data_IF_437810805741
#
_entry.id   IF_437810805741
#
_cell.length_a   1.000
_cell.length_b   1.000
_cell.length_c   1.000
_cell.angle_alpha   90.00
_cell.angle_beta   90.00
_cell.angle_gamma   90.00
#
_symmetry.space_group_name_H-M   'P 1'
#
loop_
_entity.id
_entity.type
_entity.pdbx_description
1 polymer ?
#
# COMPACT_ATOMS: atom_id res chain seq x y z
N UNK A 1 67.33 -3.10 31.80
CA UNK A 1 66.40 -2.67 31.68
C UNK A 1 65.98 -2.78 30.01
N UNK A 2 67.10 -3.16 29.04
CA UNK A 2 67.31 -3.29 27.66
C UNK A 2 66.88 -4.82 27.31
N UNK A 3 66.99 -5.54 27.39
CA UNK A 3 66.67 -7.09 27.89
C UNK A 3 64.94 -7.41 27.82
N UNK A 4 64.68 -6.58 28.55
CA UNK A 4 63.00 -6.87 29.14
C UNK A 4 62.08 -6.11 28.02
N UNK A 5 62.66 -4.93 27.25
CA UNK A 5 61.92 -4.24 26.48
C UNK A 5 62.01 -4.44 25.47
N UNK A 6 63.04 -5.64 24.80
CA UNK A 6 62.93 -6.46 23.48
C UNK A 6 62.20 -7.75 24.12
N UNK A 7 61.84 -8.29 25.09
CA UNK A 7 60.85 -9.66 25.32
C UNK A 7 59.75 -8.76 24.96
N UNK A 8 59.13 -7.41 25.80
CA UNK A 8 57.54 -6.89 25.65
C UNK A 8 57.06 -6.74 24.48
N UNK A 9 58.15 -6.00 23.70
CA UNK A 9 58.09 -5.99 21.83
C UNK A 9 58.22 -7.27 20.98
N UNK A 10 58.93 -8.50 21.14
CA UNK A 10 58.62 -9.75 20.67
C UNK A 10 56.86 -10.02 20.86
N UNK A 11 56.96 -9.95 22.05
CA UNK A 11 55.43 -10.62 22.78
C UNK A 11 54.18 -9.96 22.27
N UNK A 12 54.46 -8.94 21.72
CA UNK A 12 53.34 -7.66 21.34
C UNK A 12 53.30 -8.45 20.05
N UNK A 13 54.96 -8.35 19.17
CA UNK A 13 53.99 -8.73 17.14
C UNK A 13 54.01 -10.11 17.80
N UNK A 14 54.69 -10.68 18.64
CA UNK A 14 53.69 -12.15 18.17
C UNK A 14 52.29 -12.74 18.80
N UNK A 15 51.59 -11.75 19.56
CA UNK A 15 49.71 -11.56 19.77
C UNK A 15 49.40 -11.27 18.65
N UNK A 16 50.18 -10.32 17.62
CA UNK A 16 49.58 -9.53 16.83
C UNK A 16 49.57 -10.58 15.65
N UNK A 17 50.51 -11.78 15.77
CA UNK A 17 50.37 -12.71 14.11
C UNK A 17 49.46 -13.49 15.08
N UNK A 18 49.25 -14.02 15.74
CA UNK A 18 47.82 -14.70 16.18
C UNK A 18 46.48 -13.96 16.03
N UNK A 19 46.28 -12.99 16.21
CA UNK A 19 44.95 -11.71 16.00
C UNK A 19 44.75 -12.17 14.65
N UNK A 20 45.86 -12.57 13.21
CA UNK A 20 45.14 -12.43 12.18
C UNK A 20 45.41 -14.35 11.53
N UNK A 21 45.36 -15.14 12.31
CA UNK A 21 45.35 -16.52 12.34
C UNK A 21 43.69 -17.10 12.38
N UNK A 22 42.74 -16.38 12.45
CA UNK A 22 41.58 -16.76 12.41
C UNK A 22 40.82 -16.19 11.42
N UNK A 23 40.91 -16.76 10.00
CA UNK A 23 40.68 -16.37 8.86
C UNK A 23 40.67 -17.68 7.93
N UNK A 24 41.04 -18.50 7.97
CA UNK A 24 41.21 -19.76 6.57
C UNK A 24 39.72 -20.06 6.80
N UNK A 25 39.13 -19.33 5.42
CA UNK A 25 38.12 -20.25 4.26
C UNK A 25 36.62 -20.43 4.60
N UNK A 26 36.14 -19.18 5.07
CA UNK A 26 34.73 -19.45 4.70
C UNK A 26 34.82 -19.61 2.41
N UNK A 27 34.76 -20.51 2.21
CA UNK A 27 34.22 -20.95 0.95
C UNK A 27 33.11 -20.97 0.63
N UNK A 28 32.36 -19.53 0.60
CA UNK A 28 31.12 -19.21 -0.13
C UNK A 28 30.76 -20.12 -1.06
N UNK A 29 30.30 -21.06 -0.32
CA UNK A 29 29.13 -21.83 -1.68
C UNK A 29 28.56 -20.88 -2.69
N UNK A 30 28.73 -21.53 -3.94
CA UNK A 30 27.74 -20.30 -5.09
C UNK A 30 26.36 -20.74 -4.91
N UNK A 31 26.45 -21.33 -3.79
CA UNK A 31 24.28 -22.15 -3.41
C UNK A 31 23.78 -21.61 -2.81
N UNK A 32 23.26 -20.46 -2.21
CA UNK A 32 22.41 -19.68 -1.40
C UNK A 32 20.66 -20.75 -1.11
N UNK A 33 21.22 -20.87 0.55
CA UNK A 33 19.83 -21.18 0.79
C UNK A 33 18.51 -19.94 0.77
N UNK A 34 17.58 -20.60 0.18
CA UNK A 34 16.31 -19.78 0.28
C UNK A 34 15.17 -20.34 0.67
N UNK A 35 13.93 -19.52 1.61
CA UNK A 35 13.03 -19.80 1.71
C UNK A 35 12.04 -18.89 1.34
N UNK A 36 10.93 -19.32 0.43
CA UNK A 36 9.80 -18.77 0.08
C UNK A 36 8.54 -19.38 0.79
N UNK A 37 7.62 -18.10 1.21
CA UNK A 37 6.06 -18.32 1.93
C UNK A 37 5.37 -18.98 0.67
N UNK A 38 4.65 -20.15 0.31
CA UNK A 38 3.69 -20.49 -0.03
C UNK A 38 2.16 -19.85 -0.03
N UNK A 39 2.18 -19.67 1.53
CA UNK A 39 0.77 -19.38 2.01
C UNK A 39 0.74 -19.19 3.78
N UNK A 40 0.23 -18.06 4.27
CA UNK A 40 -0.05 -18.14 5.47
C UNK A 40 0.56 -16.55 6.07
N UNK A 41 1.16 -16.71 7.10
CA UNK A 41 1.74 -14.96 7.83
C UNK A 41 3.40 -14.63 7.66
N UNK A 42 3.79 -13.78 7.18
CA UNK A 42 5.07 -13.29 7.06
C UNK A 42 5.37 -11.62 7.09
N UNK A 43 5.83 -11.23 8.18
CA UNK A 43 6.72 -10.09 8.21
C UNK A 43 7.94 -10.36 8.77
N UNK A 44 8.62 -9.90 7.72
CA UNK A 44 9.91 -9.86 8.28
C UNK A 44 10.85 -11.25 8.27
N UNK A 45 11.52 -11.81 9.73
CA UNK A 45 11.95 -13.16 9.74
C UNK A 45 10.72 -14.12 9.88
N UNK A 46 9.77 -13.27 11.23
CA UNK A 46 8.40 -13.87 11.80
C UNK A 46 7.70 -13.93 10.33
N UNK A 47 7.73 -15.58 10.87
CA UNK A 47 6.67 -16.41 9.60
C UNK A 47 5.84 -17.71 10.09
N UNK A 48 4.59 -17.59 9.56
CA UNK A 48 3.75 -18.97 9.43
C UNK A 48 3.01 -19.44 8.60
N UNK A 49 2.94 -20.78 8.48
CA UNK A 49 2.20 -21.43 7.57
C UNK A 49 2.76 -22.30 6.42
N UNK A 50 2.62 -22.55 5.22
CA UNK A 50 3.37 -23.09 4.19
C UNK A 50 4.31 -22.66 3.64
N UNK A 51 5.63 -23.45 3.58
CA UNK A 51 7.21 -23.01 2.93
C UNK A 51 7.80 -23.84 2.08
N UNK A 52 8.09 -23.36 1.17
CA UNK A 52 8.87 -23.94 0.20
C UNK A 52 10.66 -23.63 0.49
N UNK A 53 11.40 -24.43 1.10
CA UNK A 53 12.77 -24.25 1.02
C UNK A 53 13.96 -24.58 -0.24
N UNK A 54 14.39 -24.06 -0.55
CA UNK A 54 15.34 -24.43 -1.72
C UNK A 54 16.36 -23.70 -2.06
N UNK A 55 17.38 -23.94 -2.99
CA UNK A 55 18.95 -23.64 -3.06
C UNK A 55 18.68 -22.32 -4.33
N UNK A 56 19.57 -21.85 -4.10
CA UNK A 56 19.68 -20.68 -5.68
C UNK A 56 20.95 -20.55 -6.07
N UNK A 57 21.38 -20.25 -7.52
CA UNK A 57 22.59 -21.01 -8.02
C UNK A 57 22.66 -21.95 -8.75
N UNK A 58 24.33 -21.83 -9.35
CA UNK A 58 24.21 -23.26 -9.96
C UNK A 58 24.09 -24.60 -9.76
N UNK A 59 22.57 -25.10 -10.47
CA UNK A 59 22.67 -26.54 -9.48
C UNK A 59 23.13 -27.80 -10.62
N UNK A 60 23.73 -27.11 -11.76
CA UNK A 60 24.16 -28.40 -12.96
C UNK A 60 25.41 -29.53 -12.43
N UNK A 61 25.86 -29.45 -10.68
CA UNK A 61 26.97 -30.38 -10.66
C UNK A 61 26.30 -30.96 -9.16
N UNK A 62 24.91 -30.16 -8.98
CA UNK A 62 23.91 -30.96 -7.89
C UNK A 62 23.93 -32.22 -8.16
N UNK A 63 23.79 -33.64 -6.75
CA UNK A 63 23.52 -34.33 -7.35
C UNK A 63 22.59 -34.47 -6.29
N UNK A 64 22.18 -33.98 -4.62
CA UNK A 64 22.16 -34.62 -3.40
C UNK A 64 22.30 -33.27 -2.96
N UNK A 65 20.77 -33.14 -2.33
CA UNK A 65 20.64 -32.46 -1.05
C UNK A 65 20.12 -32.39 0.33
N UNK A 66 20.49 -32.52 0.95
CA UNK A 66 20.29 -32.74 2.51
C UNK A 66 19.72 -31.34 3.29
N UNK A 67 18.34 -31.26 3.33
CA UNK A 67 17.82 -29.73 4.49
C UNK A 67 17.97 -30.83 5.77
N UNK A 68 18.09 -29.72 6.25
CA UNK A 68 18.00 -29.44 7.79
C UNK A 68 17.29 -28.48 8.69
N UNK A 69 16.60 -29.12 9.82
CA UNK A 69 16.19 -27.39 10.77
C UNK A 69 16.86 -27.79 12.30
N UNK A 70 17.54 -26.70 13.20
CA UNK A 70 18.35 -26.98 13.86
C UNK A 70 18.87 -28.37 14.36
N UNK A 71 19.56 -28.52 12.76
CA UNK A 71 20.80 -29.66 13.19
C UNK A 71 20.20 -30.77 12.83
N UNK A 72 18.62 -31.27 12.64
CA UNK A 72 17.89 -32.39 12.67
C UNK A 72 17.89 -32.15 11.14
N UNK A 73 17.67 -33.35 10.38
CA UNK A 73 17.30 -33.67 9.05
C UNK A 73 15.47 -33.55 8.82
N UNK A 74 15.75 -32.84 8.25
CA UNK A 74 14.40 -32.38 7.91
C UNK A 74 13.87 -33.90 6.64
N UNK A 75 14.65 -33.63 5.02
CA UNK A 75 14.46 -34.35 4.03
C UNK A 75 15.82 -34.66 3.34
N UNK A 76 15.72 -35.48 2.21
CA UNK A 76 16.46 -35.61 1.98
C UNK A 76 16.24 -35.71 0.39
N UNK A 77 16.62 -35.00 -1.18
CA UNK A 77 15.92 -35.06 -2.17
C UNK A 77 17.37 -35.08 -3.13
N UNK A 78 16.96 -35.69 -3.99
CA UNK A 78 18.40 -36.45 -4.83
C UNK A 78 17.91 -35.73 -6.39
N UNK A 79 16.50 -35.53 -6.81
CA UNK A 79 15.72 -35.30 -8.03
C UNK A 79 15.57 -33.48 -8.41
N UNK A 80 16.05 -32.66 -9.01
CA UNK A 80 15.42 -31.31 -10.24
C UNK A 80 13.77 -31.50 -9.49
N UNK A 81 13.07 -30.49 -9.10
CA UNK A 81 13.91 -29.46 -8.82
C UNK A 81 14.89 -29.05 -7.43
N UNK A 82 15.13 -29.88 -6.07
CA UNK A 82 15.49 -29.52 -5.14
C UNK A 82 15.09 -29.15 -4.05
N UNK A 83 13.51 -28.69 -3.84
CA UNK A 83 12.61 -28.39 -3.27
C UNK A 83 11.92 -28.87 -2.41
N UNK A 84 12.14 -28.28 -1.27
CA UNK A 84 11.22 -29.51 0.19
C UNK A 84 10.18 -28.04 0.19
N UNK A 85 9.22 -28.16 0.23
CA UNK A 85 7.85 -27.85 0.73
C UNK A 85 7.40 -28.37 2.36
N UNK A 86 7.37 -27.76 3.16
CA UNK A 86 7.23 -27.59 4.74
C UNK A 86 6.27 -26.95 5.37
N UNK A 87 5.13 -27.17 6.16
CA UNK A 87 4.68 -26.08 7.39
C UNK A 87 5.34 -25.84 8.52
N UNK A 88 5.31 -24.65 8.76
CA UNK A 88 5.92 -24.37 9.97
C UNK A 88 5.32 -24.90 11.20
N UNK A 89 3.74 -25.04 10.71
CA UNK A 89 3.00 -25.62 12.39
C UNK A 89 3.84 -27.63 12.50
N UNK A 90 4.43 -27.93 11.78
CA UNK A 90 4.84 -29.38 11.79
C UNK A 90 6.15 -29.04 13.15
N UNK A 91 6.23 -28.08 13.30
CA UNK A 91 7.61 -27.10 14.15
C UNK A 91 6.77 -26.57 15.78
N UNK A 92 7.51 -26.69 16.77
CA UNK A 92 7.53 -26.28 17.91
C UNK A 92 7.38 -24.36 17.46
N UNK A 93 6.62 -23.62 17.83
CA UNK A 93 6.84 -22.11 17.82
C UNK A 93 8.13 -21.68 18.03
N UNK A 94 8.84 -20.90 17.73
CA UNK A 94 9.96 -20.21 18.19
C UNK A 94 11.41 -19.93 17.22
N UNK A 95 12.45 -19.59 17.25
CA UNK A 95 13.68 -19.22 16.41
C UNK A 95 14.01 -20.87 15.85
N UNK A 96 13.95 -20.76 14.33
CA UNK A 96 14.50 -22.12 13.98
C UNK A 96 15.99 -21.76 13.34
N UNK A 97 17.19 -22.06 13.03
CA UNK A 97 17.91 -22.13 11.88
C UNK A 97 17.68 -23.43 11.10
N UNK A 98 17.92 -22.94 9.91
CA UNK A 98 17.39 -23.59 8.40
C UNK A 98 19.01 -23.77 7.73
N UNK A 99 19.93 -25.14 6.92
CA UNK A 99 20.82 -25.16 6.47
C UNK A 99 20.38 -26.24 5.45
N UNK A 100 21.45 -26.18 4.51
CA UNK A 100 21.29 -27.63 3.50
C UNK A 100 22.33 -28.18 3.40
N UNK A 101 23.05 -29.23 3.14
CA UNK A 101 24.98 -30.07 2.72
C UNK A 101 23.85 -30.22 1.49
N UNK A 102 25.16 -30.13 0.17
CA UNK A 102 24.87 -30.21 -1.21
C UNK A 102 26.29 -31.35 -1.19
N UNK A 103 25.31 -32.46 -1.87
CA UNK A 103 26.56 -33.39 -2.26
C UNK A 103 26.78 -33.07 -4.05
N UNK A 104 28.02 -32.89 -4.83
CA UNK A 104 28.15 -32.68 -5.71
C UNK A 104 28.95 -33.98 -6.56
N UNK A 105 28.60 -33.62 -8.24
CA UNK A 105 29.01 -34.85 -8.93
C UNK A 105 30.23 -35.34 -8.52
N UNK A 106 30.93 -34.08 -8.28
CA UNK A 106 33.03 -34.30 -8.00
C UNK A 106 32.79 -35.35 -6.73
N UNK A 107 32.13 -35.44 -5.90
CA UNK A 107 32.16 -35.71 -4.30
C UNK A 107 31.86 -34.46 -3.56
N UNK A 108 32.11 -33.70 -3.68
CA UNK A 108 32.45 -32.58 -2.96
C UNK A 108 31.26 -32.58 -2.41
N UNK A 109 31.50 -31.92 -0.42
CA UNK A 109 30.04 -31.64 0.25
C UNK A 109 30.30 -30.44 0.68
N UNK A 110 29.29 -29.30 0.66
CA UNK A 110 29.07 -27.75 0.46
C UNK A 110 28.31 -27.94 1.45
N UNK A 111 28.49 -26.43 2.29
CA UNK A 111 27.09 -26.34 3.21
C UNK A 111 26.42 -25.04 2.44
N UNK A 112 25.05 -24.87 2.60
CA UNK A 112 24.12 -23.34 2.35
C UNK A 112 23.49 -23.19 3.39
N UNK A 113 23.98 -21.86 3.62
CA UNK A 113 22.63 -21.70 5.03
C UNK A 113 24.05 -20.82 5.95
N UNK A 114 23.54 -20.86 7.21
CA UNK A 114 22.54 -21.12 7.94
C UNK A 114 21.36 -19.81 7.49
N UNK A 115 20.22 -19.81 7.35
CA UNK A 115 18.78 -19.11 7.60
C UNK A 115 18.51 -19.31 8.09
N UNK A 116 18.01 -17.91 8.94
CA UNK A 116 16.68 -18.32 10.20
C UNK A 116 15.61 -17.45 10.39
N UNK A 117 15.00 -18.06 11.28
CA UNK A 117 13.16 -17.34 11.26
C UNK A 117 12.75 -18.04 12.39
N UNK A 118 11.94 -17.00 12.84
CA UNK A 118 10.88 -17.24 14.22
C UNK A 118 9.44 -17.83 13.54
N UNK A 119 8.71 -18.41 13.71
CA UNK A 119 7.91 -19.60 13.31
C UNK A 119 6.74 -19.33 14.37
N UNK A 120 6.35 -18.34 14.20
CA UNK A 120 4.78 -17.94 14.78
C UNK A 120 3.81 -19.37 14.98
N UNK A 121 3.04 -19.16 16.00
CA UNK A 121 1.74 -19.98 16.49
C UNK A 121 0.71 -19.27 15.79
N UNK A 122 -0.14 -20.32 15.06
CA UNK A 122 -1.32 -20.12 14.17
C UNK A 122 -2.46 -18.65 14.93
N UNK A 123 -2.16 -19.27 16.21
CA UNK A 123 -2.98 -17.88 17.23
C UNK A 123 -2.13 -15.95 17.25
N UNK A 124 -1.22 -16.58 17.32
CA UNK A 124 0.15 -14.89 17.18
C UNK A 124 0.17 -14.42 15.77
N UNK A 125 0.14 -15.55 14.92
CA UNK A 125 0.10 -15.37 13.34
C UNK A 125 -1.34 -14.46 13.06
N UNK A 126 -2.38 -14.66 13.44
CA UNK A 126 -4.06 -14.61 13.27
C UNK A 126 -4.24 -13.46 13.79
N UNK A 127 -3.41 -13.51 15.45
CA UNK A 127 -3.66 -11.94 16.00
C UNK A 127 -3.01 -10.81 15.15
N UNK A 128 -1.89 -10.88 14.98
CA UNK A 128 -1.09 -9.79 13.89
C UNK A 128 -1.68 -9.68 12.71
N UNK A 129 -2.39 -10.22 11.84
CA UNK A 129 -3.11 -10.28 10.55
C UNK A 129 -4.05 -9.56 10.73
N UNK A 130 -5.21 -10.13 12.19
CA UNK A 130 -6.61 -9.71 12.41
C UNK A 130 -5.91 -7.94 12.76
N UNK A 131 -4.89 -7.65 13.41
CA UNK A 131 -4.74 -6.16 13.60
C UNK A 131 -4.02 -5.28 12.39
N UNK A 132 -3.32 -5.89 11.24
CA UNK A 132 -3.12 -5.19 10.39
C UNK A 132 -4.83 -5.05 9.66
N UNK A 133 -5.84 -5.67 9.40
CA UNK A 133 -6.81 -5.87 8.70
C UNK A 133 -7.63 -4.71 9.45
N UNK A 134 -8.13 -4.26 10.91
CA UNK A 134 -8.41 -3.59 11.34
C UNK A 134 -7.86 -2.28 11.47
N UNK A 135 -6.65 -1.91 11.08
CA UNK A 135 -6.03 -1.07 10.72
C UNK A 135 -6.38 -0.12 9.56
N UNK A 136 -6.05 -1.13 8.28
CA UNK A 136 -6.04 -1.03 6.85
C UNK A 136 -7.56 -0.43 6.98
N UNK A 137 -8.71 -1.10 7.73
CA UNK A 137 -10.02 -0.76 7.45
C UNK A 137 -10.45 0.56 7.81
N UNK A 138 -9.69 0.78 9.33
CA UNK A 138 -9.94 1.74 10.24
C UNK A 138 -9.18 3.00 9.26
N UNK A 139 -8.42 3.03 8.84
CA UNK A 139 -7.62 4.24 7.58
C UNK A 139 -8.66 4.52 6.58
N UNK A 140 -9.46 3.48 6.35
CA UNK A 140 -9.74 3.69 4.83
C UNK A 140 -11.32 4.17 5.15
N UNK A 141 -11.94 3.65 6.78
CA UNK A 141 -13.47 4.50 6.67
C UNK A 141 -12.94 6.09 7.66
N UNK A 142 -12.18 5.88 7.98
CA UNK A 142 -11.71 7.61 8.19
C UNK A 142 -11.58 8.35 7.36
N UNK A 143 -10.24 7.98 6.21
CA UNK A 143 -10.78 8.75 4.89
C UNK A 143 -11.92 8.74 3.81
N UNK A 144 -12.43 8.03 3.90
CA UNK A 144 -14.03 8.21 3.33
C UNK A 144 -14.91 8.73 4.24
N UNK A 145 -15.16 8.82 5.82
CA UNK A 145 -15.80 9.85 6.67
C UNK A 145 -14.82 11.50 6.55
N UNK A 146 -13.99 11.50 6.14
CA UNK A 146 -13.20 12.83 6.15
C UNK A 146 -13.87 13.29 4.63
N UNK A 147 -13.60 12.30 3.63
CA UNK A 147 -14.34 12.48 2.42
C UNK A 147 -15.88 13.25 2.45
N UNK A 148 -16.52 12.15 2.97
CA UNK A 148 -17.78 12.36 3.51
C UNK A 148 -18.19 14.25 3.69
N UNK A 149 -17.26 14.14 4.84
CA UNK A 149 -17.61 15.33 5.95
C UNK A 149 -17.11 16.83 4.99
N UNK A 150 -16.31 16.67 4.06
CA UNK A 150 -15.40 17.83 3.50
C UNK A 150 -16.85 18.03 2.03
N UNK A 151 -17.35 17.05 1.36
CA UNK A 151 -18.08 17.06 0.56
C UNK A 151 -19.77 17.46 1.05
N UNK A 152 -19.83 17.47 2.46
CA UNK A 152 -21.10 17.99 3.04
C UNK A 152 -21.16 18.92 3.27
N UNK A 153 -19.96 19.30 3.40
CA UNK A 153 -19.86 21.24 3.77
C UNK A 153 -19.66 22.31 2.42
N UNK A 154 -19.33 21.60 1.03
CA UNK A 154 -19.59 22.00 -0.04
C UNK A 154 -21.10 22.10 -0.32
N UNK A 155 -21.94 23.14 0.11
CA UNK A 155 -23.35 23.34 0.04
C UNK A 155 -23.09 24.71 -0.61
N UNK A 156 -22.45 24.54 -1.72
CA UNK A 156 -22.39 26.85 -1.64
C UNK A 156 -22.18 26.31 -3.77
N UNK A 157 -23.34 27.30 -4.16
CA UNK A 157 -22.81 28.26 -5.55
C UNK A 157 -22.11 28.18 -6.85
N UNK A 158 -21.30 27.01 -6.67
CA UNK A 158 -20.27 26.92 -7.68
C UNK A 158 -21.68 26.15 -8.94
N UNK A 159 -21.69 26.62 -10.19
CA UNK A 159 -21.57 26.09 -11.48
C UNK A 159 -21.13 25.38 -11.62
N UNK A 160 -21.83 24.27 -12.36
CA UNK A 160 -20.87 23.18 -12.14
C UNK A 160 -20.47 22.65 -14.01
N UNK A 161 -19.29 22.53 -13.46
CA UNK A 161 -18.26 22.50 -14.36
C UNK A 161 -18.43 20.84 -15.04
N UNK A 162 -18.39 20.68 -16.10
CA UNK A 162 -18.76 19.85 -16.45
C UNK A 162 -17.85 18.57 -16.01
N UNK A 163 -18.03 17.44 -15.76
CA UNK A 163 -17.62 16.01 -15.70
C UNK A 163 -17.75 15.17 -16.27
N UNK A 164 -16.78 14.15 -16.31
CA UNK A 164 -16.79 13.46 -17.59
C UNK A 164 -18.14 12.98 -18.83
N UNK A 165 -18.50 12.51 -17.76
CA UNK A 165 -20.41 12.32 -17.91
C UNK A 165 -21.10 13.39 -18.47
N UNK A 166 -20.52 14.37 -18.52
CA UNK A 166 -21.40 15.84 -18.86
C UNK A 166 -21.94 16.15 -17.99
N UNK A 167 -22.87 17.46 -17.95
CA UNK A 167 -24.20 17.75 -17.34
C UNK A 167 -25.42 17.01 -17.26
N UNK A 168 -26.15 17.22 -16.39
CA UNK A 168 -27.64 17.04 -16.05
C UNK A 168 -28.03 18.39 -15.69
N UNK A 169 -29.45 18.62 -16.33
CA UNK A 169 -30.67 19.14 -15.68
C UNK A 169 -31.56 18.34 -14.52
N UNK A 170 -31.76 18.71 -13.37
CA UNK A 170 -32.65 18.26 -12.87
C UNK A 170 -33.77 18.65 -13.14
N UNK A 171 -34.60 17.31 -13.45
CA UNK A 171 -36.17 17.77 -13.54
C UNK A 171 -37.24 18.03 -12.42
N UNK A 172 -36.36 18.23 -11.09
CA UNK A 172 -37.72 18.73 -9.87
C UNK A 172 -36.96 19.83 -9.77
N UNK A 173 -35.55 20.44 -9.89
CA UNK A 173 -34.97 21.43 -9.14
C UNK A 173 -34.48 22.56 -10.35
N UNK A 174 -34.63 22.47 -11.21
CA UNK A 174 -33.89 23.03 -12.48
C UNK A 174 -32.51 23.15 -12.59
N UNK A 175 -31.85 22.86 -11.64
CA UNK A 175 -30.46 23.55 -11.28
C UNK A 175 -29.53 21.88 -11.87
N UNK A 176 -28.59 22.34 -12.77
CA UNK A 176 -27.74 22.17 -13.57
C UNK A 176 -26.28 20.94 -12.20
N UNK A 177 -25.88 19.48 -12.36
CA UNK A 177 -25.29 18.88 -12.11
C UNK A 177 -24.51 18.21 -12.60
N UNK A 178 -22.69 17.60 -12.33
CA UNK A 178 -22.41 16.69 -12.79
C UNK A 178 -22.72 15.69 -12.87
N UNK A 179 -23.01 14.84 -13.99
CA UNK A 179 -23.26 13.31 -13.89
C UNK A 179 -21.97 12.32 -13.00
N UNK A 180 -22.79 12.16 -12.61
CA UNK A 180 -21.67 10.78 -11.49
C UNK A 180 -21.38 9.29 -12.33
N UNK A 181 -20.23 9.51 -11.96
CA UNK A 181 -19.68 7.82 -12.33
C UNK A 181 -20.04 6.79 -11.97
N UNK A 182 -20.31 6.92 -11.06
CA UNK A 182 -21.17 5.58 -10.22
C UNK A 182 -22.56 5.68 -9.89
N UNK A 183 -22.93 6.70 -10.98
CA UNK A 183 -24.81 6.81 -11.28
C UNK A 183 -24.96 5.28 -12.01
N UNK A 184 -26.38 4.76 -11.55
CA UNK A 184 -26.27 3.73 -11.99
C UNK A 184 -27.05 2.98 -13.40
N UNK A 185 -26.69 2.43 -14.35
CA UNK A 185 -26.88 2.93 -15.80
C UNK A 185 -28.49 2.02 -16.03
N UNK A 186 -29.29 2.75 -16.38
CA UNK A 186 -30.46 2.21 -16.77
C UNK A 186 -30.42 2.73 -18.38
N UNK A 187 -31.16 1.63 -19.07
CA UNK A 187 -31.22 1.84 -20.76
C UNK A 187 -31.38 2.83 -21.24
N UNK A 188 -32.17 3.74 -20.36
CA UNK A 188 -32.64 5.12 -20.56
C UNK A 188 -31.82 6.37 -20.47
N UNK A 189 -30.79 6.30 -19.60
CA UNK A 189 -29.96 7.38 -18.46
C UNK A 189 -29.15 6.09 -17.34
N UNK A 190 -28.81 7.57 -16.26
CA UNK A 190 -28.73 7.38 -15.13
C UNK A 190 -29.67 7.44 -14.15
N UNK A 191 -29.63 6.44 -13.26
CA UNK A 191 -30.51 6.60 -12.22
C UNK A 191 -29.95 7.54 -11.10
N UNK A 192 -30.01 8.60 -10.70
CA UNK A 192 -29.03 9.27 -9.59
C UNK A 192 -29.66 10.66 -8.55
N UNK A 193 -28.86 10.41 -7.93
CA UNK A 193 -29.55 11.62 -6.91
C UNK A 193 -29.04 13.12 -7.22
N UNK A 194 -29.72 14.12 -7.37
CA UNK A 194 -29.12 15.27 -7.47
C UNK A 194 -28.94 16.04 -6.07
N UNK A 195 -27.63 16.73 -6.22
CA UNK A 195 -26.85 17.04 -5.13
C UNK A 195 -27.75 18.27 -4.67
N UNK A 196 -28.45 19.09 -5.51
CA UNK A 196 -29.19 20.42 -4.90
C UNK A 196 -30.29 20.27 -4.02
N UNK A 197 -31.35 19.06 -4.76
CA UNK A 197 -32.73 18.72 -3.99
C UNK A 197 -32.79 17.61 -3.20
N UNK A 198 -31.39 16.81 -3.64
CA UNK A 198 -31.65 15.34 -3.01
C UNK A 198 -32.81 14.45 -3.36
N UNK A 199 -33.24 14.83 -4.59
CA UNK A 199 -34.40 13.78 -5.33
C UNK A 199 -33.34 12.88 -6.11
N UNK A 200 -34.28 11.52 -6.20
CA UNK A 200 -33.56 10.65 -7.20
C UNK A 200 -34.42 10.73 -8.17
N UNK A 201 -33.52 10.70 -9.43
CA UNK A 201 -34.25 10.92 -11.12
C UNK A 201 -33.08 10.14 -12.00
N UNK A 202 -33.80 10.03 -12.70
CA UNK A 202 -33.29 9.61 -14.42
C UNK A 202 -32.53 10.77 -15.21
N UNK A 203 -31.23 10.73 -15.20
CA UNK A 203 -30.65 11.69 -15.82
C UNK A 203 -30.19 10.95 -16.99
N UNK A 204 -30.63 12.35 -18.04
CA UNK A 204 -29.81 12.00 -19.29
C UNK A 204 -28.73 13.09 -18.97
N UNK A 205 -28.03 12.96 -20.35
CA UNK A 205 -26.92 14.23 -20.76
C UNK A 205 -27.78 15.88 -21.23
N UNK A 206 -27.36 16.79 -20.85
CA UNK A 206 -28.05 17.69 -21.08
C UNK A 206 -27.28 18.76 -22.00
N UNK A 207 -28.06 19.06 -23.20
CA UNK A 207 -27.48 19.86 -24.19
C UNK A 207 -27.05 20.90 -23.76
N UNK A 208 -26.36 21.82 -24.56
CA UNK A 208 -25.59 22.95 -24.41
C UNK A 208 -26.40 23.85 -23.91
N UNK A 209 -27.85 23.88 -24.64
CA UNK A 209 -28.65 24.68 -24.52
C UNK A 209 -29.53 24.66 -23.71
N UNK A 210 -29.94 23.32 -23.18
CA UNK A 210 -31.09 23.22 -21.99
C UNK A 210 -29.79 23.55 -20.20
N UNK A 211 -28.46 23.59 -20.48
CA UNK A 211 -27.33 23.77 -19.83
C UNK A 211 -27.38 24.99 -19.50
N UNK A 212 -27.68 26.07 -20.59
CA UNK A 212 -27.20 27.46 -20.64
C UNK A 212 -28.99 27.99 -19.97
N UNK A 213 -30.15 27.44 -20.58
CA UNK A 213 -31.17 28.00 -19.76
C UNK A 213 -31.22 27.81 -18.48
N UNK A 214 -30.76 26.63 -17.79
CA UNK A 214 -30.82 26.06 -16.48
C UNK A 214 -30.08 27.21 -15.56
N UNK A 215 -29.28 27.23 -16.21
CA UNK A 215 -27.97 27.97 -15.68
C UNK A 215 -28.36 29.82 -15.30
N UNK A 216 -29.29 29.78 -16.30
CA UNK A 216 -29.81 31.42 -16.32
C UNK A 216 -31.02 31.36 -15.31
N UNK A 217 -31.83 30.77 -15.21
CA UNK A 217 -32.91 30.49 -14.56
C UNK A 217 -32.49 30.40 -12.90
N UNK A 218 -31.47 30.16 -12.86
CA UNK A 218 -30.47 30.05 -11.28
C UNK A 218 -29.67 30.92 -10.98
N UNK A 219 -29.55 31.67 -11.87
CA UNK A 219 -28.81 33.17 -11.62
C UNK A 219 -29.24 33.95 -10.38
N UNK A 220 -29.03 34.20 -9.40
CA UNK A 220 -29.50 35.25 -8.43
C UNK A 220 -29.98 36.44 -9.21
N UNK A 221 -31.25 36.91 -9.45
CA UNK A 221 -31.23 37.94 -9.70
C UNK A 221 -30.63 39.30 -9.26
N UNK A 222 -29.95 39.64 -9.85
CA UNK A 222 -29.06 41.07 -9.79
C UNK A 222 -29.95 41.76 -8.37
N UNK A 223 -29.89 42.46 -7.64
CA UNK A 223 -30.80 43.71 -6.76
C UNK A 223 -30.76 44.49 -7.85
N UNK A 224 -31.68 45.00 -8.27
CA UNK A 224 -32.35 46.31 -9.09
C UNK A 224 -31.80 47.66 -8.51
N UNK A 225 -30.79 47.69 -8.58
CA UNK A 225 -30.03 49.12 -8.35
C UNK A 225 -31.23 50.25 -8.09
N UNK A 226 -31.68 50.11 -7.18
CA UNK A 226 -32.81 51.71 -6.62
C UNK A 226 -31.61 52.46 -6.43
N UNK A 227 -31.54 53.34 -7.78
CA UNK A 227 -31.10 54.66 -7.81
C UNK A 227 -32.02 55.48 -6.53
N UNK A 228 -31.32 55.12 -5.68
CA UNK A 228 -32.09 56.50 -4.46
C UNK A 228 -31.43 57.39 -4.81
N UNK A 229 -31.97 58.74 -5.63
CA UNK A 229 -32.24 59.67 -5.79
C UNK A 229 -31.87 60.15 -4.68
N UNK A 230 -30.65 60.82 -4.00
CA UNK A 230 -30.57 61.70 -3.20
C UNK A 230 -31.08 63.09 -2.87
N UNK A 231 -32.04 63.35 -1.48
CA UNK A 231 -32.84 64.07 -1.92
C UNK A 231 -32.05 66.18 -2.39
N UNK A 232 -30.97 65.87 -2.31
CA UNK A 232 -30.44 67.30 -2.80
C UNK A 232 -30.44 67.69 -4.35
N UNK A 233 -30.62 66.47 -4.84
CA UNK A 233 -30.85 66.79 -6.44
C UNK A 233 -32.76 67.16 -6.95
N UNK A 234 -33.82 67.09 -6.09
CA UNK A 234 -34.84 67.74 -6.07
C UNK A 234 -34.88 68.95 -5.19
N UNK A 235 -33.99 69.59 -4.48
CA UNK A 235 -34.14 70.78 -4.22
C UNK A 235 -32.97 71.48 -5.11
N UNK A 236 -31.94 71.31 -6.25
CA UNK A 236 -31.80 71.98 -7.07
C UNK A 236 -32.56 72.30 -8.40
N UNK A 237 -33.49 71.13 -8.61
CA UNK A 237 -34.73 71.33 -9.59
C UNK A 237 -35.67 72.23 -9.33
N UNK A 238 -35.91 72.64 -7.73
CA UNK A 238 -36.99 73.59 -7.40
C UNK A 238 -36.20 75.30 -7.84
N UNK A 239 -35.16 75.15 -8.00
CA UNK A 239 -34.87 76.67 -8.44
C UNK A 239 -34.66 77.02 -9.14
N UNK A 240 -34.79 76.40 -10.47
CA UNK A 240 -35.03 77.05 -11.57
C UNK A 240 -36.61 77.04 -12.64
N UNK A 241 -37.33 76.54 -11.91
CA UNK A 241 -39.29 76.71 -11.81
C UNK A 241 -39.59 77.88 -11.76
N UNK A 242 -38.98 79.16 -11.24
CA UNK A 242 -39.39 80.63 -11.04
C UNK A 242 -38.76 81.28 -12.61
N UNK A 243 -39.44 81.42 -13.49
CA UNK A 243 -39.58 82.15 -14.52
C UNK A 243 -40.41 82.43 -15.24
#
# INVERSE_FOLDING_TARGET
MKKTRYWIGLLLVLALVFVFSEAQAQTESPLVLRLTRNFGYGSGSDIQGNMTLYLDGDMSSVERVVYYMDDEIMAEVTQEPFKLPFSTDDYEPGVHKMRAEVSSTDGKVTTAGPIVYNFLSASESGEKTTSILIAVIGISLAAAGLSWFISSRQKGGAVATGGIHGLAVCNRCGKTFPRSFFGMNMVVGKFERCPHCGKWQLTRRASPLEIEWANEDSRPKEPQEVTERTKKDDLDESKYIDL
#
